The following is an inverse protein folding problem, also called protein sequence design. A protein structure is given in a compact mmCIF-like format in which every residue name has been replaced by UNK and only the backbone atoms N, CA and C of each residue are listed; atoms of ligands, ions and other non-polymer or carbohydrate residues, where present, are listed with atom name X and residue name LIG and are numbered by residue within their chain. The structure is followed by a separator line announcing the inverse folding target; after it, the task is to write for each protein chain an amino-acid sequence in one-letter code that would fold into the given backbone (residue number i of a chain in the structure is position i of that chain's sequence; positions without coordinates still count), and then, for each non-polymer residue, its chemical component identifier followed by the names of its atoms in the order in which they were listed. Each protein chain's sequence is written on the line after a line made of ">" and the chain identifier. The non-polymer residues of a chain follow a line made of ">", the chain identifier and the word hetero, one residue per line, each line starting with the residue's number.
data_IF_788582681941
#
_entry.id   IF_788582681941
#
_cell.length_a   1.000
_cell.length_b   1.000
_cell.length_c   1.000
_cell.angle_alpha   90.00
_cell.angle_beta   90.00
_cell.angle_gamma   90.00
#
_symmetry.space_group_name_H-M   'P 1'
#
loop_
_entity.id
_entity.type
_entity.pdbx_description
1 polymer ?
#
# COMPACT_ATOMS: atom_id res chain seq x y z
N UNK A 1 -6.92 32.98 27.38
CA UNK A 1 -7.32 33.40 25.56
C UNK A 1 -6.07 32.63 25.07
N UNK A 2 -6.42 31.41 24.28
CA UNK A 2 -5.65 31.13 23.02
C UNK A 2 -4.19 29.97 23.19
N UNK A 3 -3.95 29.01 23.10
CA UNK A 3 -3.89 28.40 21.72
C UNK A 3 -4.70 26.79 21.43
N UNK A 4 -5.84 26.46 21.12
CA UNK A 4 -6.29 25.48 20.58
C UNK A 4 -5.09 24.53 19.98
N UNK A 5 -3.89 23.54 20.55
CA UNK A 5 -3.67 23.11 19.84
C UNK A 5 -4.22 22.13 18.80
N UNK A 6 -4.16 22.31 17.88
CA UNK A 6 -5.54 21.26 16.80
C UNK A 6 -4.52 19.84 17.03
N UNK A 7 -5.61 18.90 17.65
CA UNK A 7 -4.96 17.22 17.22
C UNK A 7 -4.85 17.11 15.71
N UNK A 8 -2.83 17.16 15.61
CA UNK A 8 -2.25 16.64 14.68
C UNK A 8 -2.77 15.48 14.45
N UNK A 9 -3.77 14.95 13.50
CA UNK A 9 -4.41 13.95 13.31
C UNK A 9 -3.43 12.86 12.79
N UNK A 10 -3.30 11.96 13.65
CA UNK A 10 -2.20 10.84 13.33
C UNK A 10 -2.54 10.05 12.43
N UNK A 11 -2.58 11.12 11.16
CA UNK A 11 -2.55 10.14 10.16
C UNK A 11 -1.53 8.84 10.14
N UNK A 12 -2.21 7.94 10.27
CA UNK A 12 -1.63 6.29 10.20
C UNK A 12 -0.90 6.01 9.01
N UNK A 13 0.62 5.68 9.32
CA UNK A 13 1.71 5.19 8.34
C UNK A 13 0.53 4.60 7.16
N UNK A 14 -0.16 3.63 7.82
CA UNK A 14 -1.08 2.97 6.05
C UNK A 14 -2.12 3.85 5.60
N UNK A 15 -2.35 4.90 5.97
CA UNK A 15 -3.40 6.16 5.34
C UNK A 15 -2.17 6.72 4.33
N UNK A 16 -0.98 7.29 4.79
CA UNK A 16 -0.20 7.44 4.04
C UNK A 16 0.13 6.88 3.05
N UNK A 17 0.50 5.71 2.91
CA UNK A 17 0.91 4.63 1.92
C UNK A 17 -0.60 4.44 0.88
N UNK A 18 -1.49 4.53 0.88
CA UNK A 18 -2.52 4.69 0.28
C UNK A 18 -3.22 5.42 -0.19
N UNK A 19 -2.44 6.96 0.21
CA UNK A 19 -2.52 8.00 -0.35
C UNK A 19 -1.58 7.78 -1.57
N UNK A 20 -0.66 7.00 -1.61
CA UNK A 20 0.53 7.12 -2.44
C UNK A 20 0.20 6.04 -3.92
N UNK A 21 -0.77 5.48 -3.47
CA UNK A 21 -1.31 4.56 -4.47
C UNK A 21 -1.98 5.17 -5.97
N UNK A 22 -2.08 4.77 -7.21
CA UNK A 22 -3.31 5.58 -8.25
C UNK A 22 -4.16 4.85 -7.80
N UNK A 23 -5.57 5.47 -9.06
CA UNK A 23 -6.39 4.60 -8.66
C UNK A 23 -6.52 3.63 -9.02
N UNK A 24 -5.91 2.86 -10.01
CA UNK A 24 -5.68 1.06 -10.41
C UNK A 24 -5.34 0.39 -9.28
N UNK A 25 -4.44 1.03 -8.37
CA UNK A 25 -3.93 0.50 -7.63
C UNK A 25 -4.56 0.07 -6.24
N UNK A 26 -5.34 1.40 -6.29
CA UNK A 26 -6.24 1.76 -4.86
C UNK A 26 -6.96 0.34 -5.12
N UNK A 27 -7.67 0.03 -6.18
CA UNK A 27 -8.63 -0.45 -6.54
C UNK A 27 -8.50 -2.29 -6.43
N UNK A 28 -7.07 -2.90 -7.00
CA UNK A 28 -6.47 -3.72 -6.82
C UNK A 28 -6.13 -3.94 -5.10
N UNK A 29 -5.73 -3.06 -4.84
CA UNK A 29 -5.25 -3.29 -3.27
C UNK A 29 -6.77 -3.81 -2.36
N UNK A 30 -7.67 -3.08 -2.82
CA UNK A 30 -8.96 -3.00 -2.14
C UNK A 30 -9.29 -4.12 -2.10
N UNK A 31 -9.06 -4.68 -3.52
CA UNK A 31 -9.60 -5.99 -4.12
C UNK A 31 -8.72 -7.33 -3.03
N UNK A 32 -7.35 -6.99 -2.60
CA UNK A 32 -6.49 -7.75 -2.37
C UNK A 32 -6.98 -7.88 -0.63
N UNK A 33 -6.98 -6.89 -0.26
CA UNK A 33 -7.65 -6.49 1.46
C UNK A 33 -8.98 -7.54 1.31
N UNK A 34 -9.69 -7.39 0.77
CA UNK A 34 -11.01 -8.99 0.67
C UNK A 34 -10.24 -10.06 1.07
N UNK A 35 -9.59 -10.49 0.34
CA UNK A 35 -8.62 -11.73 0.40
C UNK A 35 -7.85 -12.03 1.78
N UNK A 36 -7.76 -10.87 2.63
CA UNK A 36 -6.84 -10.45 3.97
C UNK A 36 -5.15 -10.12 3.67
N UNK A 37 -4.84 -9.89 2.48
CA UNK A 37 -3.65 -8.67 2.32
C UNK A 37 -3.92 -7.68 2.63
N UNK A 38 -2.60 -7.45 3.73
CA UNK A 38 -2.57 -5.65 4.40
C UNK A 38 -1.80 -5.25 3.45
N UNK A 39 -1.78 -4.11 3.08
CA UNK A 39 -0.59 -2.60 2.43
C UNK A 39 0.84 -2.81 3.72
N UNK A 40 1.51 -3.08 2.91
CA UNK A 40 2.65 -3.12 3.90
C UNK A 40 3.67 -1.74 3.36
N UNK A 41 4.22 -1.12 2.32
CA UNK A 41 4.55 -0.08 1.80
C UNK A 41 4.09 0.15 0.27
N UNK A 42 4.51 1.32 -0.45
CA UNK A 42 4.46 1.49 -1.44
C UNK A 42 5.66 1.74 -1.77
N UNK A 43 6.75 1.11 -2.91
CA UNK A 43 7.71 1.52 -3.81
C UNK A 43 7.46 2.54 -4.77
N UNK A 44 8.36 3.46 -4.96
CA UNK A 44 8.64 4.23 -5.97
C UNK A 44 9.99 3.85 -6.75
N UNK A 45 9.79 4.07 -7.80
CA UNK A 45 11.48 3.62 -8.79
C UNK A 45 11.40 4.75 -9.89
N UNK A 46 11.98 4.41 -10.63
CA UNK A 46 11.89 5.43 -11.85
C UNK A 46 11.17 4.57 -13.02
N UNK A 47 11.02 3.43 -12.58
CA UNK A 47 9.59 2.83 -13.59
C UNK A 47 8.51 2.48 -13.42
N UNK A 48 8.00 3.51 -12.18
CA UNK A 48 6.78 3.58 -11.75
C UNK A 48 6.53 3.32 -10.09
N UNK A 49 5.19 3.24 -9.77
CA UNK A 49 5.09 2.91 -8.69
C UNK A 49 4.34 1.26 -8.30
N UNK A 50 5.10 0.88 -7.31
CA UNK A 50 4.78 -0.48 -6.81
C UNK A 50 3.91 -0.38 -5.45
N UNK A 51 2.81 -0.87 -5.00
CA UNK A 51 2.25 -1.23 -4.05
C UNK A 51 3.02 -2.47 -3.33
N UNK A 52 3.12 -2.90 -2.63
CA UNK A 52 3.33 -4.11 -1.73
C UNK A 52 2.55 -4.57 -1.03
N UNK A 53 1.97 -5.55 -0.59
CA UNK A 53 0.96 -5.70 0.12
C UNK A 53 1.29 -7.40 0.83
N UNK A 54 1.26 -7.45 1.90
CA UNK A 54 1.32 -9.39 2.17
C UNK A 54 0.32 -9.95 2.93
N UNK A 55 -0.15 -10.88 3.22
CA UNK A 55 -0.59 -12.56 3.72
C UNK A 55 -0.37 -11.94 5.18
N UNK A 56 -1.20 -12.49 5.96
CA UNK A 56 -0.65 -13.38 7.57
C UNK A 56 0.47 -14.52 7.13
N UNK A 57 0.15 -15.30 6.28
CA UNK A 57 0.83 -16.36 5.97
C UNK A 57 2.21 -16.17 5.27
N UNK A 58 2.65 -15.14 5.09
CA UNK A 58 3.99 -14.70 4.73
C UNK A 58 3.77 -14.57 2.90
N UNK A 59 2.51 -14.51 2.17
CA UNK A 59 2.81 -14.53 0.88
C UNK A 59 2.70 -12.94 0.75
N UNK A 60 3.70 -12.46 -0.07
CA UNK A 60 3.74 -11.29 -1.08
C UNK A 60 2.82 -11.39 -2.00
N UNK A 61 2.15 -10.27 -2.38
CA UNK A 61 1.35 -9.25 -3.19
C UNK A 61 1.59 -7.81 -4.10
N UNK A 62 2.31 -8.13 -5.07
CA UNK A 62 2.86 -6.92 -5.40
C UNK A 62 1.53 -5.91 -6.61
N UNK A 63 1.52 -4.80 -6.45
CA UNK A 63 0.17 -4.02 -7.31
C UNK A 63 1.06 -2.99 -8.71
N UNK A 64 1.33 -2.99 -9.66
CA UNK A 64 2.16 -2.77 -10.71
C UNK A 64 1.22 -0.93 -10.90
N UNK A 65 1.88 0.14 -10.99
CA UNK A 65 1.09 1.33 -11.51
C UNK A 65 -0.08 1.25 -12.17
N UNK A 66 -0.40 0.56 -13.20
CA UNK A 66 -1.50 0.44 -13.62
C UNK A 66 -2.40 -0.79 -13.39
N UNK A 67 -2.23 -1.40 -11.84
CA UNK A 67 -3.06 -2.44 -10.63
C UNK A 67 -3.20 -3.41 -11.31
N UNK A 68 -2.35 -3.60 -12.28
CA UNK A 68 -1.69 -5.25 -12.33
C UNK A 68 -1.32 -5.70 -11.04
N UNK A 69 -1.77 -7.24 -10.43
CA UNK A 69 -1.38 -8.15 -9.13
C UNK A 69 -0.70 -9.11 -9.74
N UNK A 70 0.07 -8.75 -9.15
CA UNK A 70 0.95 -9.95 -9.24
C UNK A 70 1.21 -11.05 -7.28
N UNK A 71 0.64 -11.97 -7.25
CA UNK A 71 0.52 -12.97 -6.51
C UNK A 71 1.66 -13.54 -6.48
N UNK A 72 2.79 -13.74 -7.20
CA UNK A 72 3.62 -14.16 -7.39
C UNK A 72 4.61 -14.02 -7.23
N UNK A 73 5.43 -12.28 -7.23
CA UNK A 73 6.17 -11.78 -7.33
C UNK A 73 7.80 -12.13 -7.26
N UNK A 74 8.56 -12.05 -8.09
CA UNK A 74 9.79 -12.78 -7.64
C UNK A 74 10.77 -11.55 -6.82
N UNK A 75 10.25 -11.69 -5.50
CA UNK A 75 10.90 -10.46 -4.91
C UNK A 75 11.55 -11.11 -3.97
N UNK A 76 12.98 -11.29 -3.74
CA UNK A 76 13.47 -11.61 -2.52
C UNK A 76 13.47 -10.34 -1.47
N UNK A 77 12.50 -10.41 -0.18
CA UNK A 77 12.80 -9.58 0.71
C UNK A 77 14.24 -10.00 1.86
N UNK A 78 15.21 -9.53 2.03
CA UNK A 78 15.86 -9.75 2.58
C UNK A 78 16.65 -8.66 3.97
#
# INVERSE_FOLDING_TARGET
>A
MERRHYLVGDETEPEQNWKKLTLAQRFAALSLTKYGYELRFTRFTSSGSTAVLMLKNGTPATISEDGDINTTPDIHIR
#
